data_IF_611076150548
#
_entry.id   IF_611076150548
#
_cell.length_a   1.000
_cell.length_b   1.000
_cell.length_c   1.000
_cell.angle_alpha   90.00
_cell.angle_beta   90.00
_cell.angle_gamma   90.00
#
_symmetry.space_group_name_H-M   'P 1'
#
loop_
_entity.id
_entity.type
_entity.pdbx_description
1 polymer ?
#
# COMPACT_ATOMS: atom_id res chain seq x y z
N UNK A 1 -16.40 64.60 -20.78
CA UNK A 1 -16.00 63.61 -19.78
C UNK A 1 -16.37 63.62 -18.24
N UNK A 2 -17.09 63.31 -17.57
CA UNK A 2 -16.85 63.53 -16.65
C UNK A 2 -16.09 62.39 -15.32
N UNK A 3 -15.38 63.13 -14.50
CA UNK A 3 -14.66 62.68 -13.48
C UNK A 3 -15.20 61.48 -12.81
N UNK A 4 -16.32 61.11 -12.87
CA UNK A 4 -17.22 60.05 -12.15
C UNK A 4 -17.03 59.07 -13.52
N UNK A 5 -16.83 58.81 -14.34
CA UNK A 5 -17.25 58.10 -15.14
C UNK A 5 -15.47 57.66 -15.56
N UNK A 6 -14.86 57.81 -15.27
CA UNK A 6 -12.83 57.82 -14.96
C UNK A 6 -12.67 56.43 -14.00
N UNK A 7 -13.62 57.30 -12.78
CA UNK A 7 -13.40 56.07 -11.36
C UNK A 7 -14.25 55.05 -11.78
N UNK A 8 -15.53 55.08 -12.26
CA UNK A 8 -16.35 53.73 -12.44
C UNK A 8 -15.34 52.42 -13.44
N UNK A 9 -14.50 52.94 -14.22
CA UNK A 9 -14.25 52.30 -15.12
C UNK A 9 -12.74 51.62 -14.74
N UNK A 10 -12.26 52.77 -13.76
CA UNK A 10 -11.04 51.61 -12.66
C UNK A 10 -11.25 50.81 -12.32
N UNK A 11 -12.46 51.30 -11.53
CA UNK A 11 -12.89 50.44 -10.85
C UNK A 11 -13.41 49.24 -11.21
N UNK A 12 -13.91 48.92 -12.01
CA UNK A 12 -14.06 47.79 -13.33
C UNK A 12 -13.39 46.78 -13.45
N UNK A 13 -12.15 47.93 -14.09
CA UNK A 13 -10.45 47.14 -13.72
C UNK A 13 -10.02 46.45 -12.97
N UNK A 14 -9.99 47.01 -11.73
CA UNK A 14 -9.88 46.58 -10.42
C UNK A 14 -10.62 45.00 -9.78
N UNK A 15 -11.91 44.64 -10.17
CA UNK A 15 -12.45 43.59 -9.95
C UNK A 15 -11.91 42.49 -11.09
N UNK A 16 -11.62 42.62 -12.05
CA UNK A 16 -11.03 41.87 -13.53
C UNK A 16 -9.65 41.17 -12.97
N UNK A 17 -8.91 41.24 -12.19
CA UNK A 17 -7.04 40.73 -12.10
C UNK A 17 -7.21 39.90 -11.09
N UNK A 18 -8.25 39.29 -10.48
CA UNK A 18 -7.87 38.04 -9.40
C UNK A 18 -8.87 36.72 -9.78
N UNK A 19 -8.83 36.46 -11.47
CA UNK A 19 -8.73 35.13 -11.71
C UNK A 19 -7.28 34.80 -11.45
N UNK A 20 -6.25 34.50 -11.02
CA UNK A 20 -5.41 33.19 -10.53
C UNK A 20 -6.40 31.80 -11.15
N UNK A 21 -6.03 31.47 -12.25
CA UNK A 21 -6.19 30.45 -12.45
C UNK A 21 -5.21 29.72 -11.86
N UNK A 22 -6.22 28.93 -10.97
CA UNK A 22 -5.70 27.91 -10.40
C UNK A 22 -5.20 27.14 -11.14
N UNK A 23 -3.80 26.39 -11.23
CA UNK A 23 -3.17 26.32 -12.32
C UNK A 23 -3.36 24.22 -12.32
N UNK A 24 -5.01 24.00 -12.69
CA UNK A 24 -5.05 22.22 -12.28
C UNK A 24 -4.22 21.66 -13.19
N UNK A 25 -3.05 20.88 -12.32
CA UNK A 25 -2.57 19.92 -13.18
C UNK A 25 -2.85 18.68 -12.98
N UNK A 26 -2.63 17.87 -14.19
CA UNK A 26 -3.70 16.64 -14.50
C UNK A 26 -2.07 15.38 -14.34
N UNK A 27 -1.23 14.88 -13.58
CA UNK A 27 -0.37 13.87 -13.88
C UNK A 27 -0.55 12.59 -14.08
N UNK A 28 -0.14 12.62 -15.53
CA UNK A 28 -0.19 10.58 -15.73
C UNK A 28 1.10 9.97 -14.86
N UNK A 29 0.61 8.81 -14.51
CA UNK A 29 2.03 8.20 -13.95
C UNK A 29 1.12 6.66 -13.66
N UNK A 30 2.91 5.79 -13.31
CA UNK A 30 2.64 4.76 -13.67
C UNK A 30 3.78 3.60 -13.23
N UNK A 31 3.57 2.31 -13.61
CA UNK A 31 5.04 1.56 -13.30
C UNK A 31 4.57 0.34 -14.38
N UNK A 32 5.43 -0.14 -14.97
CA UNK A 32 5.63 -1.96 -15.41
C UNK A 32 6.27 -2.65 -14.96
N UNK A 33 6.49 -3.67 -14.11
CA UNK A 33 7.05 -4.25 -13.40
C UNK A 33 7.00 -5.72 -13.47
N UNK A 34 7.73 -6.19 -14.51
CA UNK A 34 7.51 -7.68 -14.55
C UNK A 34 8.62 -8.60 -14.55
N UNK A 35 8.60 -9.77 -13.91
CA UNK A 35 9.67 -10.81 -13.61
C UNK A 35 9.58 -12.10 -14.73
N UNK A 36 10.86 -12.65 -14.85
CA UNK A 36 10.78 -13.71 -14.93
C UNK A 36 10.76 -14.78 -13.53
N UNK A 37 10.25 -15.68 -13.46
CA UNK A 37 10.11 -16.66 -12.20
C UNK A 37 10.32 -18.28 -12.04
N UNK A 38 11.26 -18.33 -11.50
CA UNK A 38 10.99 -20.50 -10.89
C UNK A 38 10.29 -20.16 -10.19
N UNK A 39 9.11 -20.60 -9.93
CA UNK A 39 8.23 -21.00 -8.86
C UNK A 39 7.76 -22.53 -8.43
N UNK A 40 7.96 -22.64 -7.18
CA UNK A 40 7.86 -24.12 -6.80
C UNK A 40 6.98 -24.31 -5.70
N UNK A 41 6.11 -24.94 -5.85
CA UNK A 41 4.83 -24.93 -4.71
C UNK A 41 5.04 -26.46 -4.28
N UNK A 42 5.26 -27.29 -3.18
CA UNK A 42 5.55 -28.60 -3.26
C UNK A 42 6.99 -29.00 -3.88
N UNK A 43 5.82 -30.32 -4.90
CA UNK A 43 6.30 -30.73 -5.89
C UNK A 43 5.84 -30.38 -7.50
N UNK A 44 5.23 -29.08 -7.32
CA UNK A 44 4.95 -28.68 -8.75
C UNK A 44 5.94 -27.57 -9.21
N UNK A 45 6.08 -27.09 -9.87
CA UNK A 45 7.05 -26.32 -10.69
C UNK A 45 6.59 -25.38 -11.70
N UNK A 46 6.98 -24.17 -12.15
CA UNK A 46 6.62 -23.41 -13.08
C UNK A 46 7.89 -22.65 -13.41
N UNK A 47 8.01 -22.15 -14.78
CA UNK A 47 9.26 -21.02 -15.39
C UNK A 47 7.88 -20.13 -15.79
N UNK A 48 7.97 -19.35 -16.07
CA UNK A 48 7.17 -18.06 -16.54
C UNK A 48 7.64 -16.77 -16.23
N UNK A 49 6.42 -15.51 -17.08
CA UNK A 49 6.72 -14.28 -16.44
C UNK A 49 5.42 -13.71 -15.84
N UNK A 50 5.78 -13.20 -14.67
CA UNK A 50 4.94 -12.78 -14.24
C UNK A 50 4.89 -11.44 -13.77
N UNK A 51 3.41 -10.59 -13.47
CA UNK A 51 3.15 -9.01 -13.39
C UNK A 51 3.41 -8.84 -12.14
N UNK A 52 3.89 -8.21 -11.55
CA UNK A 52 4.52 -7.53 -10.17
C UNK A 52 3.27 -6.08 -10.32
N UNK A 53 2.15 -6.18 -9.92
CA UNK A 53 1.80 -4.93 -9.96
C UNK A 53 1.66 -3.70 -10.81
N UNK A 54 2.17 -3.95 -12.15
CA UNK A 54 1.82 -3.20 -12.88
C UNK A 54 0.40 -2.00 -12.83
N UNK A 55 0.97 -0.85 -12.79
CA UNK A 55 -0.37 -0.11 -13.23
C UNK A 55 -0.30 1.24 -13.86
N UNK A 56 -1.03 1.75 -14.06
CA UNK A 56 -1.69 3.27 -14.91
C UNK A 56 -2.48 4.20 -13.77
N UNK A 57 -2.37 5.20 -14.36
CA UNK A 57 -3.30 5.90 -13.55
C UNK A 57 -2.87 7.68 -13.48
N UNK A 58 -3.90 8.16 -13.33
CA UNK A 58 -4.23 9.97 -13.33
C UNK A 58 -4.71 10.10 -12.08
N UNK A 59 -3.90 11.76 -11.48
CA UNK A 59 -3.95 12.69 -10.38
C UNK A 59 -4.38 13.76 -10.79
N UNK A 60 -5.32 14.51 -10.08
CA UNK A 60 -5.54 15.85 -10.55
C UNK A 60 -5.14 16.48 -9.13
N UNK A 61 -4.89 17.99 -9.24
CA UNK A 61 -5.16 19.10 -8.01
C UNK A 61 -5.41 19.95 -8.38
N UNK A 62 -6.78 20.85 -7.84
CA UNK A 62 -7.04 22.21 -8.08
C UNK A 62 -7.04 23.22 -6.47
N UNK A 63 -6.30 24.51 -6.77
CA UNK A 63 -6.43 25.05 -5.96
C UNK A 63 -7.63 25.63 -5.64
N UNK A 64 -8.25 25.87 -5.06
CA UNK A 64 -9.55 26.58 -4.72
C UNK A 64 -9.24 28.20 -3.73
N UNK A 65 -8.41 28.36 -3.71
CA UNK A 65 -8.02 29.24 -2.78
C UNK A 65 -7.93 29.41 -0.86
N UNK A 66 -7.31 30.12 -0.39
CA UNK A 66 -7.36 30.06 0.84
C UNK A 66 -7.00 28.67 1.42
N UNK A 67 -6.18 28.64 0.62
CA UNK A 67 -5.43 26.86 1.69
C UNK A 67 -6.17 25.95 1.11
N UNK A 68 -7.29 25.91 0.77
CA UNK A 68 -8.50 24.75 0.34
C UNK A 68 -7.98 24.07 -1.03
N UNK A 69 -7.77 23.10 -0.94
CA UNK A 69 -7.28 21.98 -2.32
C UNK A 69 -8.65 21.25 -2.75
N UNK A 70 -9.16 20.76 -4.19
CA UNK A 70 -9.80 19.81 -4.11
C UNK A 70 -8.51 18.91 -5.17
N UNK A 71 -8.79 17.25 -4.84
CA UNK A 71 -8.20 16.59 -6.06
C UNK A 71 -8.53 15.19 -6.24
N UNK A 72 -7.92 14.60 -7.17
CA UNK A 72 -8.68 13.18 -7.71
C UNK A 72 -7.90 12.22 -7.92
N UNK A 73 -8.24 11.00 -7.55
CA UNK A 73 -6.54 9.67 -8.14
C UNK A 73 -7.67 8.63 -8.50
N UNK A 74 -6.90 8.06 -9.90
CA UNK A 74 -7.85 7.05 -10.49
C UNK A 74 -6.52 6.14 -10.55
N UNK A 75 -6.77 4.78 -10.32
CA UNK A 75 -5.81 4.14 -11.01
C UNK A 75 -6.03 2.56 -11.29
N UNK A 76 -5.67 2.14 -12.39
CA UNK A 76 -5.71 0.98 -12.92
C UNK A 76 -4.97 -0.04 -12.90
N UNK A 77 -5.01 -0.97 -12.65
CA UNK A 77 -4.40 -2.22 -12.84
C UNK A 77 -3.92 -2.81 -14.09
N UNK A 78 -3.16 -3.62 -14.48
CA UNK A 78 -2.90 -4.60 -15.78
C UNK A 78 -2.05 -5.37 -15.88
N UNK A 79 -1.72 -6.31 -15.98
CA UNK A 79 -0.94 -7.64 -16.39
C UNK A 79 0.13 -7.21 -17.49
N UNK A 80 1.43 -6.62 -17.11
CA UNK A 80 2.60 -7.13 -17.78
C UNK A 80 2.89 -7.90 -18.47
N UNK A 81 2.34 -9.44 -18.38
CA UNK A 81 2.78 -10.19 -19.24
C UNK A 81 2.18 -10.55 -20.28
N UNK A 82 0.81 -10.49 -20.39
CA UNK A 82 -0.31 -10.69 -21.24
C UNK A 82 -1.11 -9.28 -21.56
N UNK A 83 -0.83 -8.36 -21.20
CA UNK A 83 -1.93 -7.24 -21.39
C UNK A 83 -2.91 -7.10 -21.07
N UNK A 84 -3.56 -7.85 -20.36
CA UNK A 84 -4.91 -8.30 -19.76
C UNK A 84 -4.99 -6.58 -18.48
N UNK A 85 -6.26 -6.68 -18.77
CA UNK A 85 -6.35 -5.38 -17.75
C UNK A 85 -7.10 -6.08 -16.40
N UNK A 86 -7.04 -5.27 -15.17
CA UNK A 86 -7.32 -6.22 -13.78
C UNK A 86 -8.60 -6.25 -13.88
N UNK A 87 -9.31 -7.26 -13.63
CA UNK A 87 -10.08 -8.29 -13.47
C UNK A 87 -11.76 -7.35 -12.69
N UNK A 88 -11.23 -6.95 -11.49
CA UNK A 88 -12.17 -5.86 -10.53
C UNK A 88 -12.69 -4.95 -11.17
N UNK A 89 -11.55 -4.14 -12.04
CA UNK A 89 -12.29 -3.19 -12.75
C UNK A 89 -11.22 -2.02 -13.43
N UNK A 90 -11.89 -1.35 -14.44
CA UNK A 90 -10.76 -0.29 -14.75
C UNK A 90 -9.96 0.55 -13.93
N UNK A 91 -10.89 0.61 -12.71
CA UNK A 91 -10.00 1.96 -11.34
C UNK A 91 -10.18 0.97 -9.96
N UNK A 92 -9.82 -0.17 -10.12
CA UNK A 92 -10.02 -0.85 -9.00
C UNK A 92 -8.71 -0.82 -7.48
N UNK A 93 -7.76 -0.50 -8.27
CA UNK A 93 -6.81 0.21 -7.34
C UNK A 93 -7.27 1.41 -6.87
N UNK A 94 -7.32 1.86 -7.33
CA UNK A 94 -7.97 3.78 -6.70
C UNK A 94 -8.71 4.28 -7.32
N UNK A 95 -9.67 4.88 -6.77
CA UNK A 95 -11.13 5.90 -7.27
C UNK A 95 -11.26 6.84 -6.11
N UNK A 96 -10.77 7.81 -5.71
CA UNK A 96 -10.91 9.08 -4.94
C UNK A 96 -10.82 10.36 -5.51
N UNK A 97 -12.25 11.35 -4.56
CA UNK A 97 -12.06 12.36 -4.66
C UNK A 97 -11.16 12.74 -3.19
N UNK A 98 -10.94 14.03 -3.57
CA UNK A 98 -10.47 14.69 -2.12
C UNK A 98 -10.85 16.17 -1.74
N UNK A 99 -10.89 16.35 -0.24
CA UNK A 99 -10.86 18.09 -0.41
C UNK A 99 -9.90 17.90 1.03
N UNK A 100 -8.54 18.98 1.01
CA UNK A 100 -7.86 18.98 1.81
C UNK A 100 -7.36 20.63 2.20
N UNK A 101 -6.71 21.05 2.98
CA UNK A 101 -6.55 22.09 3.91
C UNK A 101 -5.59 22.11 5.12
N UNK A 102 -5.92 23.31 5.74
CA UNK A 102 -5.45 23.29 7.18
C UNK A 102 -6.05 22.34 8.10
N UNK A 103 -7.38 22.08 8.07
CA UNK A 103 -7.99 21.10 8.68
C UNK A 103 -7.36 19.48 8.62
N UNK A 104 -6.54 19.45 7.63
CA UNK A 104 -6.51 17.90 7.25
C UNK A 104 -6.99 18.31 5.62
N UNK A 105 -7.34 16.49 5.23
CA UNK A 105 -7.71 16.43 4.26
C UNK A 105 -9.23 15.03 4.57
N UNK A 106 -10.41 15.27 3.72
CA UNK A 106 -10.97 14.46 3.41
C UNK A 106 -11.45 13.34 2.17
N UNK A 107 -11.55 12.33 2.47
CA UNK A 107 -11.10 11.45 0.77
C UNK A 107 -12.37 10.68 1.15
N UNK A 108 -12.98 10.20 -0.40
CA UNK A 108 -14.16 9.37 -0.28
C UNK A 108 -14.02 8.04 -1.80
N UNK A 109 -14.13 7.09 -1.86
CA UNK A 109 -13.78 6.35 -2.89
C UNK A 109 -13.61 5.06 -2.36
N UNK A 110 -12.22 4.48 -3.52
CA UNK A 110 -11.77 4.04 -3.69
C UNK A 110 -9.98 3.50 -3.29
N UNK A 111 -10.05 3.44 -2.18
CA UNK A 111 -8.10 3.26 -1.70
C UNK A 111 -8.18 2.51 -0.88
N UNK A 112 -6.74 1.97 -0.81
CA UNK A 112 -6.33 1.08 0.14
C UNK A 112 -6.15 1.48 1.75
N UNK A 113 -6.47 0.87 2.46
CA UNK A 113 -6.19 0.76 3.83
C UNK A 113 -4.66 1.84 4.76
N UNK A 114 -5.31 2.82 5.41
CA UNK A 114 -4.18 3.69 6.04
C UNK A 114 -3.16 2.71 6.99
N UNK A 115 -4.34 2.15 7.44
CA UNK A 115 -3.65 1.11 8.99
C UNK A 115 -2.15 0.35 8.08
N UNK A 116 -3.01 -0.39 7.11
CA UNK A 116 -1.84 -1.43 6.10
C UNK A 116 -0.49 -0.20 5.94
N UNK A 117 -0.31 0.70 5.34
CA UNK A 117 0.34 1.87 4.93
C UNK A 117 1.51 2.07 6.19
N UNK A 118 0.09 2.24 7.42
CA UNK A 118 1.16 2.86 8.79
C UNK A 118 2.21 1.70 8.98
N UNK A 119 1.81 0.02 8.80
CA UNK A 119 2.44 -0.99 9.61
C UNK A 119 3.41 -1.43 8.68
N UNK A 120 2.31 -2.43 7.58
CA UNK A 120 3.32 -3.11 6.59
C UNK A 120 3.85 -3.01 5.26
N UNK A 121 3.50 -1.80 4.96
CA UNK A 121 3.88 -1.63 3.17
C UNK A 121 5.54 -1.32 3.18
N UNK A 122 6.00 -0.70 3.74
CA UNK A 122 7.16 -0.25 4.58
C UNK A 122 7.88 -1.08 4.53
N UNK A 123 7.89 -2.34 5.33
CA UNK A 123 8.33 -3.41 6.02
C UNK A 123 9.44 -4.33 5.31
N UNK A 124 8.80 -4.70 4.21
CA UNK A 124 9.49 -5.85 3.64
C UNK A 124 10.85 -5.38 2.60
N UNK A 125 10.93 -3.74 2.09
CA UNK A 125 11.53 -3.02 1.58
C UNK A 125 12.42 -3.69 0.24
N UNK A 126 11.98 -4.32 0.11
CA UNK A 126 12.03 -5.45 -1.25
C UNK A 126 10.34 -5.28 -1.88
N UNK A 127 10.23 -4.47 -3.24
CA UNK A 127 9.22 -4.65 -3.71
C UNK A 127 7.76 -5.13 -2.85
N UNK A 128 7.96 -4.97 -2.04
CA UNK A 128 6.95 -4.99 -0.75
C UNK A 128 5.27 -5.28 -0.76
N UNK A 129 5.00 -4.61 -2.14
CA UNK A 129 3.60 -4.44 -2.65
C UNK A 129 3.36 -5.81 -3.75
N UNK A 130 4.14 -6.59 -4.21
CA UNK A 130 4.46 -7.35 -5.15
C UNK A 130 4.94 -8.17 -5.88
N UNK A 131 4.24 -9.25 -6.13
CA UNK A 131 5.06 -10.36 -6.90
C UNK A 131 4.99 -11.33 -5.55
N UNK A 132 6.42 -12.62 -5.78
CA UNK A 132 6.18 -13.35 -4.75
C UNK A 132 7.02 -13.29 -3.64
N UNK A 133 7.78 -12.00 -4.28
CA UNK A 133 8.19 -11.45 -2.57
C UNK A 133 7.60 -11.08 -1.60
N UNK A 134 6.12 -10.75 -1.92
CA UNK A 134 5.60 -9.75 -1.18
C UNK A 134 5.00 -10.27 0.41
N UNK A 135 4.70 -9.85 1.17
CA UNK A 135 4.08 -10.20 2.58
C UNK A 135 3.36 -11.15 2.86
N UNK A 136 3.24 -12.63 2.92
CA UNK A 136 2.46 -13.50 2.84
C UNK A 136 1.19 -13.57 3.72
N UNK A 137 1.58 -12.86 4.94
CA UNK A 137 1.41 -13.09 6.33
C UNK A 137 0.48 -11.98 6.58
N UNK A 138 0.41 -10.72 6.59
CA UNK A 138 -0.22 -9.55 6.73
C UNK A 138 -1.37 -9.67 6.34
N UNK A 139 -1.94 -9.64 7.82
CA UNK A 139 -3.64 -9.58 7.88
C UNK A 139 -4.54 -8.55 7.05
N UNK A 140 -4.83 -7.92 5.89
CA UNK A 140 -5.20 -6.99 5.22
C UNK A 140 -6.96 -7.15 5.69
N UNK A 141 -7.97 -6.45 7.29
CA UNK A 141 -9.12 -5.98 6.99
C UNK A 141 -10.24 -5.44 6.43
N UNK A 142 -9.47 -4.41 6.27
CA UNK A 142 -10.43 -3.18 5.60
C UNK A 142 -10.50 -3.38 3.94
N UNK A 143 -11.99 -3.41 3.74
CA UNK A 143 -12.14 -2.89 2.26
C UNK A 143 -11.66 -2.07 1.69
N UNK A 144 -11.57 -1.76 0.43
CA UNK A 144 -10.93 -0.67 -0.34
C UNK A 144 -11.85 0.48 -0.65
N UNK A 145 -13.40 -0.63 -0.63
CA UNK A 145 -14.33 -0.28 -1.64
C UNK A 145 -14.91 0.95 -0.44
N UNK A 146 -16.02 1.65 -1.19
CA UNK A 146 -17.12 2.56 -0.40
C UNK A 146 -16.35 3.13 0.89
N UNK A 147 -15.42 3.53 0.68
CA UNK A 147 -14.80 4.42 2.11
C UNK A 147 -14.84 5.99 2.20
N UNK A 148 -15.39 6.50 3.49
CA UNK A 148 -15.32 7.76 3.92
C UNK A 148 -14.03 7.66 4.79
N UNK A 149 -12.84 8.95 4.80
CA UNK A 149 -11.89 8.91 5.63
C UNK A 149 -11.53 10.18 5.73
N UNK A 150 -10.78 10.53 7.24
CA UNK A 150 -10.15 11.65 7.75
C UNK A 150 -9.00 11.54 7.71
N UNK A 151 -7.81 12.79 7.33
CA UNK A 151 -5.97 12.82 7.76
C UNK A 151 -6.49 13.76 8.55
N UNK A 152 -5.44 13.88 9.98
CA UNK A 152 -4.78 15.06 10.55
C UNK A 152 -4.13 15.57 9.74
N UNK A 153 -4.39 17.04 9.68
CA UNK A 153 -2.88 17.77 9.74
C UNK A 153 -1.26 16.71 10.51
N UNK A 154 -0.18 17.32 9.70
CA UNK A 154 1.17 16.66 10.99
C UNK A 154 1.05 17.34 11.79
N UNK A 155 0.91 16.92 12.96
CA UNK A 155 1.38 17.67 14.19
C UNK A 155 2.69 17.25 15.23
N UNK A 156 3.66 17.89 15.12
CA UNK A 156 4.78 17.67 15.51
C UNK A 156 5.85 15.89 15.01
N UNK A 157 5.31 16.03 13.59
CA UNK A 157 5.49 14.81 12.89
C UNK A 157 4.42 13.20 13.28
N UNK A 158 3.55 13.45 13.94
CA UNK A 158 2.49 12.90 13.93
C UNK A 158 0.57 13.10 13.53
N UNK A 159 0.80 12.05 11.97
CA UNK A 159 -0.21 12.08 11.79
C UNK A 159 -1.39 10.83 11.68
N UNK A 160 -2.72 11.06 11.94
CA UNK A 160 -3.81 10.43 12.75
C UNK A 160 -4.57 10.07 11.14
N UNK A 161 -5.14 9.10 10.70
CA UNK A 161 -5.99 8.52 9.83
C UNK A 161 -7.53 7.66 10.30
N UNK A 162 -8.49 8.32 9.97
CA UNK A 162 -9.42 7.02 10.51
C UNK A 162 -10.65 7.37 9.21
N UNK A 163 -10.89 6.21 9.01
CA UNK A 163 -12.02 5.55 8.12
C UNK A 163 -12.68 4.50 8.50
N UNK A 164 -14.30 4.41 7.60
CA UNK A 164 -15.21 3.65 7.38
C UNK A 164 -15.84 3.69 5.75
N UNK A 165 -15.51 2.21 5.89
CA UNK A 165 -16.05 1.61 4.71
C UNK A 165 -17.48 1.07 5.11
N UNK A 166 -18.17 1.49 4.10
CA UNK A 166 -20.05 1.19 4.20
C UNK A 166 -20.18 -0.20 3.10
N UNK A 167 -21.29 -0.99 4.39
CA UNK A 167 -21.85 -1.99 3.69
C UNK A 167 -22.75 -1.73 2.11
N UNK A 168 -23.48 -0.49 2.38
CA UNK A 168 -24.18 -0.66 1.43
C UNK A 168 -25.87 -0.86 1.48
N UNK A 169 -26.02 -1.69 2.71
CA UNK A 169 -27.18 -2.56 3.29
C UNK A 169 -27.07 -3.85 2.20
N UNK A 170 -25.84 -4.27 2.09
CA UNK A 170 -26.19 -5.66 1.31
C UNK A 170 -26.20 -6.17 2.77
N UNK A 171 -27.28 -7.30 2.47
CA UNK A 171 -27.54 -8.55 3.12
C UNK A 171 -26.69 -9.36 3.75
N UNK A 172 -26.76 -9.07 5.19
CA UNK A 172 -25.35 -9.60 6.36
C UNK A 172 -24.28 -8.96 6.20
N UNK A 173 -23.94 -7.74 5.42
CA UNK A 173 -23.02 -6.96 5.08
C UNK A 173 -22.60 -5.95 7.17
N UNK A 174 -21.54 -5.99 6.90
CA UNK A 174 -21.09 -4.87 8.24
C UNK A 174 -19.82 -4.14 7.52
N UNK A 175 -20.02 -2.79 8.00
CA UNK A 175 -19.28 -1.96 8.07
C UNK A 175 -18.06 -1.97 8.56
N UNK A 176 -16.98 -1.67 7.86
CA UNK A 176 -15.45 -1.81 8.53
C UNK A 176 -14.64 -0.05 8.30
N UNK A 177 -14.39 -0.30 9.40
CA UNK A 177 -13.75 0.25 10.72
C UNK A 177 -11.67 0.49 10.55
N UNK A 178 -11.26 1.53 10.33
CA UNK A 178 -9.97 1.65 10.13
C UNK A 178 -9.24 2.92 10.86
N UNK A 179 -8.55 3.02 11.50
CA UNK A 179 -7.47 3.94 12.04
C UNK A 179 -5.76 3.29 12.30
N UNK A 180 -5.58 4.49 11.52
CA UNK A 180 -3.92 4.62 11.84
C UNK A 180 -3.21 6.01 12.60
N UNK A 181 -2.22 5.24 12.57
CA UNK A 181 -1.10 6.77 12.95
C UNK A 181 0.27 6.46 12.26
N UNK A 182 0.96 7.31 12.34
CA UNK A 182 1.92 7.59 11.51
C UNK A 182 3.12 8.10 12.47
N UNK A 183 4.46 8.34 12.85
CA UNK A 183 5.06 9.26 13.24
C UNK A 183 7.03 9.30 13.15
N UNK A 184 7.28 10.41 12.60
CA UNK A 184 7.93 10.37 11.93
C UNK A 184 9.19 10.99 13.14
N UNK A 185 10.27 10.49 13.70
CA UNK A 185 11.16 11.31 14.41
C UNK A 185 12.94 11.19 13.96
N UNK A 186 12.88 12.09 13.07
CA UNK A 186 14.65 12.01 12.47
C UNK A 186 14.39 10.51 11.56
N UNK A 187 15.28 10.23 11.95
CA UNK A 187 15.73 8.46 11.68
C UNK A 187 14.83 7.30 11.70
N UNK A 188 13.65 7.72 12.76
CA UNK A 188 13.01 6.53 13.23
C UNK A 188 11.30 7.11 12.64
N UNK A 189 11.09 6.13 12.23
CA UNK A 189 9.27 5.80 11.84
C UNK A 189 8.64 5.27 12.48
N UNK A 190 7.79 5.78 12.94
CA UNK A 190 6.82 4.25 14.06
C UNK A 190 5.72 4.39 12.99
N UNK A 191 4.65 3.64 13.32
CA UNK A 191 3.18 3.50 13.11
C UNK A 191 2.64 2.49 14.10
N UNK A 192 1.20 3.10 13.50
CA UNK A 192 0.30 1.52 14.26
C UNK A 192 -1.15 1.99 13.39
N UNK A 193 -1.53 0.39 13.81
CA UNK A 193 -2.76 0.66 12.63
C UNK A 193 -3.85 -0.40 13.23
N UNK A 194 -5.55 -0.33 13.48
CA UNK A 194 -6.16 -1.02 13.61
C UNK A 194 -7.04 -1.08 12.52
N UNK A 195 -7.51 -2.33 11.85
CA UNK A 195 -8.79 -2.66 11.29
C UNK A 195 -9.67 -3.18 11.84
N UNK A 196 -11.21 -3.43 11.35
CA UNK A 196 -11.99 -4.52 11.93
C UNK A 196 -13.60 -4.17 11.01
N UNK A 197 -13.53 -5.56 11.14
CA UNK A 197 -14.95 -6.07 9.71
C UNK A 197 -15.77 -6.72 10.66
N UNK A 198 -16.89 -6.64 11.18
CA UNK A 198 -17.64 -7.32 12.18
C UNK A 198 -16.92 -8.29 13.08
N UNK A 199 -16.55 -9.54 13.22
CA UNK A 199 -16.07 -10.06 14.23
C UNK A 199 -14.25 -9.93 14.20
N UNK A 200 -14.35 -10.27 12.48
CA UNK A 200 -12.53 -10.17 12.03
C UNK A 200 -11.71 -8.91 12.23
N UNK A 201 -10.62 -8.69 12.86
CA UNK A 201 -10.35 -7.67 13.20
C UNK A 201 -8.32 -7.97 13.08
N UNK A 202 -8.02 -6.87 12.94
CA UNK A 202 -6.53 -6.85 13.52
C UNK A 202 -6.02 -5.61 14.17
N UNK A 203 -4.51 -5.70 14.68
CA UNK A 203 -3.99 -4.65 15.12
C UNK A 203 -2.77 -5.06 14.62
N UNK A 204 -1.81 -4.06 14.43
CA UNK A 204 -0.36 -4.01 14.39
C UNK A 204 0.35 -2.53 14.41
N UNK A 205 1.48 -2.67 15.40
CA UNK A 205 2.55 -1.52 14.92
C UNK A 205 3.85 -1.94 14.51
N UNK A 206 4.38 -0.52 14.19
CA UNK A 206 5.47 -0.53 13.04
C UNK A 206 7.13 -0.35 13.75
N UNK A 207 8.02 -0.23 13.90
CA UNK A 207 9.61 0.61 13.61
C UNK A 207 10.53 0.63 12.82
N UNK A 208 10.98 1.37 11.92
CA UNK A 208 11.46 1.57 11.12
C UNK A 208 12.75 2.61 11.83
N UNK A 209 14.41 1.91 11.30
CA UNK A 209 15.09 3.04 11.74
C UNK A 209 16.27 3.17 10.63
N UNK A 210 16.19 4.56 10.29
CA UNK A 210 17.64 4.46 9.39
C UNK A 210 18.98 5.09 9.66
N UNK A 211 19.86 4.29 9.32
CA UNK A 211 21.12 5.21 9.97
C UNK A 211 22.25 4.77 8.95
N UNK A 212 22.96 5.83 8.40
CA UNK A 212 23.73 6.11 7.32
C UNK A 212 23.06 5.40 5.70
N UNK A 213 23.79 4.29 5.61
CA UNK A 213 23.43 3.23 4.64
C UNK A 213 22.25 2.19 4.59
N UNK A 214 22.20 2.21 5.63
CA UNK A 214 21.54 0.84 6.44
C UNK A 214 19.90 1.68 6.47
N UNK A 215 18.93 0.97 6.54
CA UNK A 215 17.24 0.99 6.98
C UNK A 215 17.07 -0.84 7.46
N UNK A 216 16.94 -0.65 8.89
CA UNK A 216 16.49 -1.71 9.84
C UNK A 216 14.57 -1.71 10.52
N UNK A 217 14.41 -2.57 10.75
CA UNK A 217 13.22 -2.49 11.75
C UNK A 217 11.79 -3.67 10.67
N UNK A 218 11.04 -3.56 11.56
CA UNK A 218 9.83 -4.85 11.32
C UNK A 218 8.54 -3.88 11.89
N UNK A 219 7.30 -5.16 12.05
CA UNK A 219 5.94 -5.19 12.85
C UNK A 219 5.77 -6.07 13.03
N UNK A 220 4.85 -5.80 14.30
CA UNK A 220 4.03 -6.90 14.68
C UNK A 220 2.52 -6.75 14.51
N UNK A 221 2.01 -7.85 14.51
CA UNK A 221 0.32 -7.63 14.33
C UNK A 221 -0.33 -9.04 14.70
N UNK A 222 -1.53 -8.78 15.62
CA UNK A 222 -1.85 -9.50 16.12
C UNK A 222 -3.38 -9.26 15.46
N UNK A 223 -4.08 -10.44 14.87
CA UNK A 223 -5.14 -10.84 14.37
C UNK A 223 -6.36 -11.64 14.62
N UNK A 224 -7.75 -11.75 14.18
CA UNK A 224 -8.66 -12.49 14.84
C UNK A 224 -9.27 -13.08 13.51
N UNK A 225 -9.39 -14.32 13.37
CA UNK A 225 -10.64 -15.27 12.38
C UNK A 225 -10.06 -14.48 10.69
N UNK A 226 -8.84 -13.89 10.73
CA UNK A 226 -8.28 -13.16 9.41
C UNK A 226 -8.07 -13.90 7.94
N UNK A 227 -7.48 -15.04 7.94
CA UNK A 227 -7.28 -15.77 7.06
C UNK A 227 -7.98 -17.24 7.29
N UNK A 228 -8.50 -17.36 8.36
CA UNK A 228 -9.00 -19.00 8.46
C UNK A 228 -10.08 -18.46 9.71
N UNK A 229 -11.54 -18.74 9.03
CA UNK A 229 -12.78 -18.63 9.75
C UNK A 229 -13.10 -19.28 10.68
N UNK A 230 -12.93 -18.85 12.28
CA UNK A 230 -13.34 -19.42 13.35
C UNK A 230 -11.81 -19.68 14.08
N UNK A 231 -10.55 -19.52 13.39
CA UNK A 231 -9.67 -20.05 13.94
C UNK A 231 -9.26 -19.11 15.13
N UNK A 232 -9.69 -18.12 15.33
CA UNK A 232 -9.38 -17.38 16.79
C UNK A 232 -8.05 -16.31 16.23
N UNK A 233 -6.90 -16.27 17.63
CA UNK A 233 -6.26 -14.97 17.26
C UNK A 233 -4.66 -15.63 16.80
N UNK A 234 -3.99 -15.25 16.25
CA UNK A 234 -3.15 -15.06 15.78
C UNK A 234 -1.67 -14.16 15.87
N UNK A 235 -0.67 -14.01 16.11
CA UNK A 235 0.41 -13.39 15.93
C UNK A 235 1.33 -13.66 14.58
N UNK A 236 1.84 -12.58 14.13
CA UNK A 236 2.71 -12.25 13.13
C UNK A 236 3.55 -11.32 13.63
N UNK A 237 5.28 -11.19 13.04
CA UNK A 237 5.58 -10.88 12.96
C UNK A 237 6.93 -10.33 11.76
N UNK A 238 7.22 -9.51 11.66
CA UNK A 238 8.37 -9.15 10.11
C UNK A 238 9.19 -8.55 10.59
N UNK A 239 10.72 -8.83 10.74
CA UNK A 239 11.99 -7.89 10.61
C UNK A 239 12.26 -8.02 9.15
N UNK A 240 13.00 -6.82 8.99
CA UNK A 240 13.74 -6.46 7.32
C UNK A 240 14.92 -5.35 8.06
N UNK A 241 15.61 -5.56 7.09
CA UNK A 241 17.08 -4.54 6.77
C UNK A 241 17.35 -4.99 5.15
N UNK A 242 17.78 -3.60 4.98
CA UNK A 242 18.58 -2.73 3.47
C UNK A 242 19.59 -2.51 3.77
N UNK A 243 20.48 -2.15 2.51
CA UNK A 243 22.05 -1.89 2.88
C UNK A 243 22.25 -1.04 1.28
N UNK A 244 22.11 0.29 1.28
CA UNK A 244 22.14 1.18 0.11
C UNK A 244 23.52 1.44 -0.19
N UNK A 245 24.21 1.06 -1.37
CA UNK A 245 25.59 1.08 -2.03
C UNK A 245 25.60 2.22 -3.32
N UNK A 246 26.00 2.98 -3.40
CA UNK A 246 25.24 3.74 -4.88
C UNK A 246 23.80 3.39 -5.68
N UNK A 247 24.42 2.41 -6.55
CA UNK A 247 23.34 2.17 -7.16
C UNK A 247 23.05 0.85 -6.95
N UNK A 248 23.67 0.18 -5.86
CA UNK A 248 23.26 -1.04 -5.39
C UNK A 248 22.24 -1.09 -4.24
N UNK A 249 20.87 -1.91 -4.12
CA UNK A 249 20.32 -2.12 -2.99
C UNK A 249 20.19 -3.58 -2.32
N UNK A 250 20.94 -4.00 -1.65
CA UNK A 250 20.45 -5.10 -0.93
C UNK A 250 19.78 -5.09 0.16
N UNK A 251 18.26 -6.29 0.03
CA UNK A 251 17.28 -6.52 1.17
C UNK A 251 17.65 -7.85 1.64
N UNK A 252 16.94 -7.99 2.90
CA UNK A 252 16.96 -8.83 3.74
C UNK A 252 15.26 -8.67 4.67
N UNK A 253 14.75 -10.09 4.45
CA UNK A 253 13.37 -10.04 5.16
C UNK A 253 13.01 -11.19 5.71
N UNK A 254 12.56 -11.71 7.30
CA UNK A 254 12.20 -12.70 7.64
C UNK A 254 10.52 -12.65 8.62
N UNK A 255 9.73 -13.42 7.81
CA UNK A 255 8.40 -12.76 8.13
C UNK A 255 8.22 -14.48 9.44
N UNK A 256 7.15 -14.50 10.33
CA UNK A 256 6.30 -15.37 10.85
C UNK A 256 4.62 -14.99 11.28
N UNK A 257 4.38 -15.82 11.08
CA UNK A 257 2.97 -16.34 11.40
C UNK A 257 3.03 -17.23 11.80
N UNK A 258 2.32 -16.70 13.42
CA UNK A 258 2.43 -18.49 14.34
C UNK A 258 0.77 -18.88 14.00
N UNK A 259 0.64 -19.70 14.86
CA UNK A 259 -0.34 -20.43 14.77
C UNK A 259 -2.06 -19.71 14.77
N UNK A 260 -2.86 -20.19 14.47
CA UNK A 260 -4.27 -19.37 14.63
C UNK A 260 -4.52 -20.57 16.40
N UNK A 261 -5.33 -20.02 17.26
CA UNK A 261 -5.36 -20.90 18.88
C UNK A 261 -6.58 -21.76 18.44
N UNK A 262 -7.19 -21.97 17.08
CA UNK A 262 -8.72 -23.15 17.00
C UNK A 262 -7.74 -23.91 15.96
N UNK A 263 -6.63 -23.66 14.89
CA UNK A 263 -6.08 -24.02 14.35
C UNK A 263 -4.54 -24.85 14.20
N UNK A 264 -4.05 -25.61 15.06
CA UNK A 264 -3.10 -26.06 15.54
C UNK A 264 -2.04 -26.00 14.31
N UNK A 265 -0.97 -26.21 14.21
CA UNK A 265 0.40 -26.37 13.57
C UNK A 265 -0.22 -25.30 11.86
N UNK A 266 -1.23 -24.56 12.11
CA UNK A 266 -0.99 -23.25 11.17
C UNK A 266 0.05 -22.57 10.70
N UNK A 267 1.06 -22.30 11.51
CA UNK A 267 1.95 -21.66 11.18
C UNK A 267 2.57 -21.31 10.25
N UNK A 268 3.49 -20.52 9.87
CA UNK A 268 4.50 -20.28 8.70
C UNK A 268 5.51 -19.59 8.68
N UNK A 269 6.50 -19.55 8.02
CA UNK A 269 7.68 -18.67 8.43
C UNK A 269 7.77 -18.59 6.49
N UNK A 270 8.54 -16.97 6.48
CA UNK A 270 8.27 -16.48 4.83
C UNK A 270 10.09 -15.68 5.40
N UNK A 271 11.36 -15.88 4.34
CA UNK A 271 12.16 -14.67 3.99
C UNK A 271 12.43 -15.04 2.90
N UNK A 272 12.98 -13.90 2.47
CA UNK A 272 13.17 -12.98 1.22
C UNK A 272 14.54 -12.50 1.53
N UNK A 273 15.30 -12.63 0.48
CA UNK A 273 17.08 -12.04 -0.04
C UNK A 273 16.15 -11.73 -1.47
N UNK A 274 17.03 -9.72 -1.77
CA UNK A 274 17.16 -9.54 -2.48
C UNK A 274 17.97 -8.37 -2.79
N UNK A 275 18.23 -8.09 -4.26
CA UNK A 275 19.03 -7.20 -4.50
C UNK A 275 18.45 -6.64 -5.70
N UNK A 276 18.13 -4.60 -5.80
CA UNK A 276 18.25 -4.22 -6.80
C UNK A 276 19.72 -3.31 -7.12
N UNK A 277 19.55 -2.94 -8.60
CA UNK A 277 20.28 -2.43 -9.11
C UNK A 277 19.51 -0.92 -10.08
N UNK A 278 19.84 0.03 -9.88
CA UNK A 278 19.17 1.04 -10.14
C UNK A 278 19.70 1.91 -11.39
N UNK A 279 19.27 1.57 -12.69
CA UNK A 279 20.19 2.00 -13.66
C UNK A 279 19.26 3.59 -14.00
N UNK A 280 18.37 3.98 -13.49
CA UNK A 280 18.08 5.51 -12.98
C UNK A 280 17.26 5.81 -11.43
N UNK A 281 16.66 7.18 -11.65
CA UNK A 281 15.80 6.98 -10.22
C UNK A 281 14.46 6.08 -10.88
N UNK A 282 14.03 5.62 -12.06
CA UNK A 282 12.84 5.89 -12.14
C UNK A 282 12.69 4.34 -12.82
N UNK A 283 13.85 3.64 -13.67
CA UNK A 283 14.36 2.31 -14.05
C UNK A 283 15.22 1.44 -12.95
N UNK A 284 14.61 0.38 -12.48
CA UNK A 284 15.77 -0.96 -11.68
C UNK A 284 15.68 -2.43 -12.63
N UNK A 285 16.82 -2.53 -12.17
CA UNK A 285 16.77 -4.16 -12.14
C UNK A 285 17.12 -4.85 -11.14
N UNK A 286 16.49 -6.47 -10.76
CA UNK A 286 16.61 -6.65 -9.55
C UNK A 286 16.11 -8.25 -9.63
N UNK A 287 16.74 -8.96 -8.82
CA UNK A 287 16.63 -10.20 -7.95
C UNK A 287 16.51 -10.52 -6.67
N UNK A 288 15.73 -11.56 -6.77
CA UNK A 288 15.50 -12.04 -5.34
C UNK A 288 14.86 -13.75 -5.20
N UNK A 289 14.98 -14.65 -4.20
CA UNK A 289 14.71 -15.59 -3.82
C UNK A 289 13.53 -15.17 -2.53
N UNK A 290 13.05 -16.16 -2.65
CA UNK A 290 11.60 -15.66 -1.58
C UNK A 290 11.19 -17.52 -1.22
N UNK A 291 10.94 -17.70 0.09
CA UNK A 291 10.51 -18.97 0.30
C UNK A 291 9.98 -19.10 1.33
N UNK A 292 8.21 -19.61 1.77
CA UNK A 292 7.42 -19.68 2.61
C UNK A 292 7.86 -21.30 2.85
N UNK A 293 7.46 -21.86 4.38
CA UNK A 293 7.19 -22.69 4.82
C UNK A 293 6.32 -22.97 5.86
N UNK A 294 5.69 -24.04 5.48
CA UNK A 294 4.42 -24.19 6.37
C UNK A 294 4.42 -25.36 6.68
N UNK A 295 3.84 -25.65 8.25
CA UNK A 295 3.72 -26.55 9.45
C UNK A 295 2.33 -27.34 8.95
N UNK A 296 1.97 -27.88 8.94
CA UNK A 296 1.27 -29.34 8.34
C UNK A 296 -0.02 -28.69 7.89
N UNK A 297 -0.79 -27.41 9.17
CA UNK A 297 -2.02 -27.36 8.56
C UNK A 297 -1.93 -25.55 7.81
N UNK A 298 -0.78 -25.01 7.41
CA UNK A 298 -0.46 -24.05 7.07
C UNK A 298 -0.63 -24.08 5.31
N UNK A 299 -1.53 -22.72 4.93
CA UNK A 299 -1.67 -23.08 3.91
C UNK A 299 -1.19 -21.32 3.10
N UNK A 300 -0.21 -20.86 3.23
CA UNK A 300 0.53 -19.71 2.90
C UNK A 300 0.79 -19.93 1.73
N UNK A 301 0.68 -19.34 0.76
CA UNK A 301 1.69 -18.81 -0.97
C UNK A 301 1.43 -17.51 -1.30
N UNK A 302 1.98 -17.43 -2.15
CA UNK A 302 2.68 -16.36 -2.72
C UNK A 302 1.67 -15.42 -3.04
N UNK A 303 1.50 -14.00 -2.83
CA UNK A 303 0.42 -13.40 -3.02
C UNK A 303 -0.74 -13.63 -2.55
N UNK A 304 -0.77 -14.54 -0.92
CA UNK A 304 -1.44 -14.51 -0.14
C UNK A 304 -2.44 -15.34 -0.81
N UNK A 305 -2.20 -15.97 -2.08
CA UNK A 305 -3.07 -17.40 -2.82
C UNK A 305 -3.01 -18.93 -1.70
N UNK A 306 -3.85 -19.02 -1.13
CA UNK A 306 -3.82 -20.41 -0.82
C UNK A 306 -2.98 -21.14 -1.44
N UNK A 307 -2.25 -22.34 -0.78
CA UNK A 307 -1.52 -23.70 -1.43
C UNK A 307 -2.11 -24.84 -0.34
N UNK A 308 -1.90 -26.05 -1.00
CA UNK A 308 -2.15 -27.22 -0.05
C UNK A 308 -1.59 -27.00 1.24
N UNK A 309 -2.20 -27.73 2.56
CA UNK A 309 -1.86 -27.96 3.82
C UNK A 309 -0.78 -28.71 4.09
N UNK A 310 0.58 -27.98 4.77
CA UNK A 310 1.44 -28.04 4.71
C UNK A 310 2.45 -28.04 3.30
N UNK A 311 2.04 -27.38 2.12
CA UNK A 311 3.01 -27.40 1.34
C UNK A 311 3.89 -25.81 1.12
N UNK A 312 5.14 -25.68 1.23
CA UNK A 312 6.37 -24.85 1.02
C UNK A 312 5.75 -24.66 -0.49
N UNK A 313 6.88 -23.05 -0.16
CA UNK A 313 6.59 -22.74 -1.55
C UNK A 313 7.95 -21.72 -1.77
N UNK A 314 8.66 -21.50 -3.07
CA UNK A 314 9.69 -20.79 -3.40
C UNK A 314 9.75 -20.41 -4.37
N UNK A 315 10.41 -19.05 -4.80
CA UNK A 315 10.82 -18.63 -6.10
C UNK A 315 12.14 -17.75 -6.16
N UNK A 316 12.98 -18.16 -7.27
CA UNK A 316 13.79 -17.37 -8.10
C UNK A 316 13.40 -16.24 -8.83
N UNK A 317 13.58 -15.01 -8.70
CA UNK A 317 13.22 -14.13 -9.26
C UNK A 317 14.43 -13.50 -10.21
N UNK A 318 13.88 -13.06 -11.64
CA UNK A 318 14.57 -11.51 -11.69
C UNK A 318 13.82 -10.71 -12.56
N UNK A 319 14.02 -9.73 -12.66
CA UNK A 319 12.59 -8.44 -13.27
C UNK A 319 13.47 -7.20 -13.44
N UNK A 320 12.38 -6.56 -14.28
CA UNK A 320 12.90 -4.93 -14.61
C UNK A 320 11.05 -4.39 -14.25
N UNK A 321 11.35 -2.84 -13.37
CA UNK A 321 11.08 -2.18 -12.80
C UNK A 321 10.92 -0.90 -13.66
N UNK A 322 9.96 -0.08 -14.64
CA UNK A 322 9.84 1.31 -14.72
C UNK A 322 8.87 1.89 -14.08
N UNK A 323 9.12 3.20 -13.60
CA UNK A 323 8.02 4.08 -13.64
C UNK A 323 8.01 5.10 -14.15
N UNK A 324 6.81 5.42 -14.53
CA UNK A 324 6.87 6.64 -15.25
C UNK A 324 5.73 8.29 -14.92
#
# INVERSE_FOLDING_TARGET
MNTLNRCALAALALVGTSAAFAQSSVTLYGRVNTTVEHQKDGDVSKTGLFNNNSRFGFKGQEDLGGGLKAGFQLESGFDSSSGASDSRGIFARQSEVNLSGGFGAVRLGRFTAESYYATADYVSMHNHDTGSSSDAFYAYVMPDANKIAYRTPTFGGLTVDAAVALHEQAVGGKNAYDLAANYNLGALALGAGYSKQGDVNQFAARALYTFGAFTVGGYVQRDEDAFVANGGKRNTFRLAGAYNMGASEFHVNVGRAGEYKNTPDSDATQYTVGYNYNLSKRTKVYGYYTRINNSRAGTYGFNQVPVGAGVDSNTLAVGIRHNF
#
